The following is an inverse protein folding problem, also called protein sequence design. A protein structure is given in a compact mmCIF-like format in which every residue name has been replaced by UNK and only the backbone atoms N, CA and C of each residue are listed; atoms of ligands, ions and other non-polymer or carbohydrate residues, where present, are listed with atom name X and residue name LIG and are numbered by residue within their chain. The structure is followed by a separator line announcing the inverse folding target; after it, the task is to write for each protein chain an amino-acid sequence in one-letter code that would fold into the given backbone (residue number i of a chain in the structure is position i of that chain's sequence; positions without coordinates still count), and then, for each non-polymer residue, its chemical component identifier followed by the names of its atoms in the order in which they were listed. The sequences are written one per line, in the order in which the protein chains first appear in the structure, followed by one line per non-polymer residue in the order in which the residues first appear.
data_IF_254942774021
#
_entry.id   IF_254942774021
#
_cell.length_a   1.000
_cell.length_b   1.000
_cell.length_c   1.000
_cell.angle_alpha   90.00
_cell.angle_beta   90.00
_cell.angle_gamma   90.00
#
_symmetry.space_group_name_H-M   'P 1'
#
loop_
_entity.id
_entity.type
_entity.pdbx_description
1 polymer ?
#
# COMPACT_ATOMS: atom_id res chain seq x y z
N UNK A 1 -9.23 -15.89 19.37
CA UNK A 1 -8.12 -16.15 18.05
C UNK A 1 -8.39 -14.86 17.50
N UNK A 2 -7.79 -14.04 17.28
CA UNK A 2 -8.09 -12.84 16.71
C UNK A 2 -8.32 -13.19 15.14
N UNK A 3 -9.01 -11.69 14.83
CA UNK A 3 -9.67 -12.25 13.05
C UNK A 3 -8.86 -12.80 11.79
N UNK A 4 -7.59 -11.64 11.93
CA UNK A 4 -6.23 -12.29 11.45
C UNK A 4 -5.65 -14.02 11.54
N UNK A 5 -5.85 -14.63 12.28
CA UNK A 5 -4.86 -15.48 13.22
C UNK A 5 -5.62 -16.70 12.25
N UNK A 6 -7.21 -16.24 12.04
CA UNK A 6 -8.01 -16.88 11.56
C UNK A 6 -8.01 -17.57 9.96
N UNK A 7 -7.67 -18.86 9.54
CA UNK A 7 -7.79 -19.44 7.94
C UNK A 7 -8.79 -18.71 7.29
N UNK A 8 -8.49 -17.92 5.94
CA UNK A 8 -9.09 -17.59 5.08
C UNK A 8 -10.49 -18.05 4.74
N UNK A 9 -11.69 -17.54 4.75
CA UNK A 9 -12.65 -17.72 3.90
C UNK A 9 -12.60 -18.65 3.54
N UNK A 10 -11.90 -18.54 2.18
CA UNK A 10 -11.90 -19.02 0.62
C UNK A 10 -10.59 -18.76 0.27
N UNK A 11 -10.07 -19.58 -0.33
CA UNK A 11 -9.22 -20.12 -1.42
C UNK A 11 -9.71 -20.41 -2.91
N UNK A 12 -9.27 -19.73 -3.99
CA UNK A 12 -9.87 -20.44 -5.06
C UNK A 12 -8.32 -20.60 -5.97
N UNK A 13 -7.86 -21.61 -6.77
CA UNK A 13 -6.45 -21.80 -7.58
C UNK A 13 -7.73 -21.86 -8.81
N UNK A 14 -6.74 -20.86 -9.70
CA UNK A 14 -7.58 -21.01 -11.20
C UNK A 14 -6.28 -21.45 -12.19
N UNK A 15 -6.58 -22.24 -13.10
CA UNK A 15 -5.19 -22.44 -14.07
C UNK A 15 -6.17 -21.74 -15.31
N UNK A 16 -5.16 -20.62 -15.81
CA UNK A 16 -5.04 -20.07 -17.22
C UNK A 16 -5.10 -21.06 -18.00
N UNK A 17 -6.05 -21.12 -18.79
CA UNK A 17 -6.39 -22.59 -20.16
C UNK A 17 -5.90 -22.59 -21.47
N UNK A 18 -4.81 -20.98 -21.59
CA UNK A 18 -4.07 -21.04 -22.46
C UNK A 18 -2.23 -21.02 -22.47
N UNK A 19 -2.28 -20.63 -20.90
CA UNK A 19 -0.76 -20.59 -20.47
C UNK A 19 -0.51 -21.92 -19.51
N UNK A 20 -1.57 -22.55 -19.01
CA UNK A 20 -1.37 -23.70 -18.15
C UNK A 20 -0.96 -22.79 -16.79
N UNK A 21 -0.70 -21.03 -16.67
CA UNK A 21 -0.25 -20.70 -15.32
C UNK A 21 -1.57 -20.22 -14.54
N UNK A 22 -0.94 -20.21 -13.10
CA UNK A 22 -1.84 -20.21 -12.08
C UNK A 22 -2.41 -18.67 -11.52
N UNK A 23 -3.48 -18.64 -11.20
CA UNK A 23 -4.12 -17.40 -10.86
C UNK A 23 -4.78 -18.02 -9.32
N UNK A 24 -4.93 -16.94 -8.18
CA UNK A 24 -5.30 -17.48 -6.90
C UNK A 24 -5.98 -16.07 -6.99
N UNK A 25 -7.40 -16.13 -6.08
CA UNK A 25 -7.98 -15.29 -5.10
C UNK A 25 -8.18 -15.52 -4.03
N UNK A 26 -7.86 -14.98 -3.14
CA UNK A 26 -8.12 -15.14 -1.40
C UNK A 26 -9.14 -14.49 -1.09
N UNK A 27 -10.50 -14.84 0.12
CA UNK A 27 -10.96 -14.06 0.37
C UNK A 27 -10.63 -14.38 1.77
N UNK A 28 -9.87 -13.40 3.04
CA UNK A 28 -9.68 -13.52 3.69
C UNK A 28 -10.73 -13.73 4.96
N UNK A 29 -11.62 -12.10 5.00
CA UNK A 29 -12.95 -12.33 5.52
C UNK A 29 -13.95 -11.34 4.69
N UNK A 30 -14.83 -11.01 5.38
CA UNK A 30 -15.97 -10.27 4.97
C UNK A 30 -16.69 -9.74 5.60
N UNK A 31 -17.02 -8.64 5.40
CA UNK A 31 -17.77 -7.76 6.13
C UNK A 31 -18.94 -6.70 5.43
N UNK A 32 -20.13 -7.12 5.89
CA UNK A 32 -21.72 -6.97 4.98
C UNK A 32 -21.67 -7.13 3.85
N UNK A 33 -20.76 -8.21 3.42
CA UNK A 33 -20.25 -9.17 2.13
C UNK A 33 -19.99 -8.29 1.61
N UNK A 34 -18.66 -7.61 1.77
CA UNK A 34 -17.97 -6.95 0.88
C UNK A 34 -16.38 -7.47 1.59
N UNK A 35 -15.59 -7.37 0.40
CA UNK A 35 -13.82 -7.70 0.69
C UNK A 35 -13.14 -6.97 -0.43
N UNK A 36 -12.03 -6.31 0.16
CA UNK A 36 -11.58 -5.18 -0.72
C UNK A 36 -9.89 -6.11 -0.55
N UNK A 37 -9.14 -5.71 -1.75
CA UNK A 37 -8.17 -6.02 -2.24
C UNK A 37 -7.63 -6.36 -3.53
N UNK A 38 -6.47 -5.56 -4.31
CA UNK A 38 -5.88 -5.58 -5.61
C UNK A 38 -5.55 -6.45 -6.35
N UNK A 39 -5.63 -6.57 -7.15
CA UNK A 39 -5.38 -7.94 -8.08
C UNK A 39 -3.25 -7.44 -8.53
N UNK A 40 -2.55 -8.80 -8.13
CA UNK A 40 -1.33 -8.89 -7.79
C UNK A 40 -0.85 -9.42 -9.39
N UNK A 41 -0.15 -9.26 -10.07
CA UNK A 41 0.61 -9.71 -11.23
C UNK A 41 2.48 -9.95 -11.14
N UNK A 42 2.93 -10.83 -10.54
CA UNK A 42 3.95 -10.90 -11.00
C UNK A 42 4.47 -12.78 -11.06
N UNK A 43 5.74 -12.35 -11.81
CA UNK A 43 6.63 -14.35 -12.05
C UNK A 43 6.79 -14.81 -10.65
N UNK A 44 6.33 -15.78 -10.48
CA UNK A 44 6.45 -16.66 -9.27
C UNK A 44 5.44 -16.08 -8.04
N UNK A 45 4.20 -16.16 -8.23
CA UNK A 45 3.41 -14.99 -7.39
C UNK A 45 2.57 -16.94 -6.74
N UNK A 46 2.51 -16.56 -5.69
CA UNK A 46 1.94 -17.80 -4.68
C UNK A 46 0.66 -17.83 -4.32
N UNK A 47 0.02 -19.13 -3.96
CA UNK A 47 -1.33 -18.78 -3.08
C UNK A 47 -0.60 -18.52 -2.00
N UNK A 48 0.16 -18.82 -1.10
CA UNK A 48 0.66 -18.33 -0.15
C UNK A 48 0.89 -16.63 0.33
N UNK A 49 1.76 -16.13 -0.58
CA UNK A 49 2.23 -14.81 -0.69
C UNK A 49 0.40 -14.05 -0.74
N UNK A 50 -1.08 -14.43 -1.52
CA UNK A 50 -1.79 -13.90 -1.87
C UNK A 50 -3.11 -13.79 -0.61
N UNK A 51 -2.65 -15.11 -0.21
CA UNK A 51 -3.07 -14.94 1.38
C UNK A 51 -2.91 -13.98 2.50
N UNK A 52 -1.33 -13.85 2.48
CA UNK A 52 -1.02 -13.05 3.42
C UNK A 52 -0.80 -11.59 3.03
N UNK A 53 -1.04 -11.16 1.61
CA UNK A 53 -1.80 -9.83 1.44
C UNK A 53 -3.30 -9.51 1.34
N UNK A 54 -4.15 -10.87 1.92
CA UNK A 54 -5.48 -10.77 1.44
C UNK A 54 -5.75 -10.23 3.28
N UNK A 55 -4.81 -10.77 4.11
CA UNK A 55 -4.89 -10.79 5.64
C UNK A 55 -4.58 -9.38 5.92
N UNK A 56 -3.20 -8.76 5.34
CA UNK A 56 -3.08 -7.17 5.36
C UNK A 56 -4.07 -6.45 4.86
N UNK A 57 -5.05 -6.96 4.05
CA UNK A 57 -6.08 -5.95 3.21
C UNK A 57 -6.82 -5.51 4.42
N UNK A 58 -7.64 -6.88 4.76
CA UNK A 58 -8.48 -7.14 6.16
C UNK A 58 -7.73 -6.24 7.33
N UNK A 59 -6.64 -6.15 7.91
CA UNK A 59 -6.09 -5.43 8.60
C UNK A 59 -5.83 -4.15 8.43
N UNK A 60 -5.48 -3.98 7.75
CA UNK A 60 -5.86 -2.01 6.22
C UNK A 60 -7.00 -1.86 6.43
N UNK A 61 -8.29 -2.44 6.39
CA UNK A 61 -9.61 -2.26 6.34
C UNK A 61 -10.28 -1.70 7.60
N UNK A 62 -9.91 -2.56 8.87
CA UNK A 62 -9.91 -1.98 10.02
C UNK A 62 -9.12 -1.50 11.27
N UNK A 63 -7.52 -1.13 10.84
CA UNK A 63 -7.40 -0.21 11.26
C UNK A 63 -7.75 1.51 10.95
N UNK A 64 -8.28 1.39 9.68
CA UNK A 64 -8.65 2.92 8.81
C UNK A 64 -10.10 2.87 9.07
N UNK A 65 -11.03 2.16 9.84
CA UNK A 65 -12.86 2.05 10.49
C UNK A 65 -13.48 2.03 8.97
N UNK A 66 -12.99 1.21 7.90
CA UNK A 66 -13.63 1.09 6.22
C UNK A 66 -14.23 -0.20 7.06
N UNK A 67 -15.64 -0.31 6.57
CA UNK A 67 -16.57 -1.67 6.95
C UNK A 67 -16.68 -2.21 5.93
N UNK A 68 -15.22 -2.83 5.71
CA UNK A 68 -15.20 -4.40 4.86
C UNK A 68 -14.05 -4.83 4.53
N UNK A 69 -14.18 -6.33 4.27
CA UNK A 69 -13.43 -7.87 4.87
C UNK A 69 -12.20 -7.04 4.00
N UNK A 70 -11.26 -8.16 3.96
CA UNK A 70 -10.04 -8.51 3.26
C UNK A 70 -9.57 -9.59 2.34
N UNK A 71 -9.27 -9.21 0.75
CA UNK A 71 -9.63 -10.29 -0.53
C UNK A 71 -7.92 -9.84 -1.19
N UNK A 72 -7.14 -10.46 -2.25
CA UNK A 72 -6.32 -10.57 -3.02
C UNK A 72 -6.50 -11.22 -3.64
N UNK A 73 -6.57 -10.72 -4.80
CA UNK A 73 -6.34 -11.26 -6.49
C UNK A 73 -4.13 -11.89 -6.91
N UNK A 74 -4.22 -12.96 -7.28
CA UNK A 74 -2.73 -12.61 -7.06
C UNK A 74 -2.17 -13.93 -8.95
N UNK A 75 -1.61 -13.13 -9.96
CA UNK A 75 -1.53 -13.72 -10.57
C UNK A 75 0.28 -14.28 -11.28
N UNK A 76 0.55 -15.40 -11.27
CA UNK A 76 1.69 -15.94 -11.29
C UNK A 76 2.24 -15.87 -13.14
N UNK A 77 2.06 -14.53 -13.46
CA UNK A 77 3.09 -14.56 -14.86
C UNK A 77 4.02 -12.73 -14.61
N UNK A 78 4.90 -12.83 -14.94
CA UNK A 78 5.35 -11.01 -15.55
C UNK A 78 4.66 -10.42 -16.38
N UNK A 79 4.63 -8.84 -15.91
CA UNK A 79 3.76 -8.10 -16.49
C UNK A 79 4.27 -7.58 -17.60
N UNK A 80 5.98 -8.31 -18.28
CA UNK A 80 6.59 -8.15 -19.20
C UNK A 80 5.96 -9.51 -20.39
N UNK A 81 4.95 -10.38 -19.64
CA UNK A 81 4.82 -11.29 -20.86
C UNK A 81 4.17 -10.70 -22.26
N UNK A 82 4.02 -11.45 -23.05
CA UNK A 82 2.99 -11.19 -24.33
C UNK A 82 1.60 -11.52 -23.44
N UNK A 83 1.11 -12.22 -22.83
CA UNK A 83 0.24 -12.95 -22.81
C UNK A 83 -0.37 -12.34 -21.51
N UNK A 84 0.33 -11.20 -20.51
CA UNK A 84 -0.35 -10.79 -19.16
C UNK A 84 -1.57 -10.08 -19.89
N UNK A 85 -1.52 -8.87 -20.53
CA UNK A 85 -2.95 -8.65 -20.55
C UNK A 85 -4.13 -9.73 -20.81
N UNK A 86 -3.80 -10.32 -21.29
CA UNK A 86 -4.72 -11.91 -22.00
C UNK A 86 -4.89 -12.60 -21.05
N UNK A 87 -3.93 -12.73 -19.98
CA UNK A 87 -4.56 -13.82 -18.50
C UNK A 87 -5.11 -13.01 -17.64
N UNK A 88 -4.80 -11.70 -17.62
CA UNK A 88 -5.51 -10.66 -17.05
C UNK A 88 -6.97 -10.73 -16.86
N UNK A 89 -7.41 -10.88 -18.18
CA UNK A 89 -8.69 -10.37 -18.80
C UNK A 89 -8.99 -11.88 -18.65
N UNK A 90 -8.67 -12.83 -18.87
CA UNK A 90 -9.18 -14.48 -18.62
C UNK A 90 -9.65 -14.61 -17.04
N UNK A 91 -8.40 -14.09 -16.10
CA UNK A 91 -8.72 -14.12 -14.73
C UNK A 91 -9.85 -13.92 -14.21
N UNK A 92 -10.31 -12.39 -14.48
CA UNK A 92 -11.34 -11.36 -14.04
C UNK A 92 -12.48 -11.79 -14.66
N UNK A 93 -12.44 -12.77 -15.77
CA UNK A 93 -13.94 -13.65 -16.67
C UNK A 93 -13.85 -14.09 -15.27
N UNK A 94 -13.14 -15.36 -14.90
CA UNK A 94 -13.75 -16.61 -14.71
C UNK A 94 -13.83 -16.31 -13.07
N UNK A 95 -13.32 -14.83 -12.45
CA UNK A 95 -13.40 -14.27 -11.11
C UNK A 95 -14.73 -13.72 -10.64
N UNK A 96 -15.77 -13.23 -12.31
CA UNK A 96 -16.39 -12.39 -11.92
C UNK A 96 -17.65 -12.81 -11.23
N UNK A 97 -18.27 -14.27 -10.86
CA UNK A 97 -18.76 -14.23 -9.59
C UNK A 97 -18.39 -13.71 -8.62
N UNK A 98 -17.19 -13.49 -7.87
CA UNK A 98 -17.00 -12.41 -6.84
C UNK A 98 -17.19 -11.25 -6.98
N UNK A 99 -16.62 -11.11 -7.90
CA UNK A 99 -16.01 -9.32 -8.55
C UNK A 99 -17.70 -8.84 -8.63
N UNK A 100 -18.57 -9.57 -8.96
CA UNK A 100 -20.33 -9.00 -9.32
C UNK A 100 -20.76 -9.21 -7.80
N UNK A 101 -20.58 -9.68 -7.14
CA UNK A 101 -21.06 -9.52 -5.63
C UNK A 101 -20.24 -9.45 -4.34
N UNK A 102 -18.88 -9.39 -4.04
CA UNK A 102 -18.07 -9.30 -2.99
C UNK A 102 -16.32 -9.03 -2.98
N UNK A 103 -16.20 -9.21 -3.69
CA UNK A 103 -14.63 -8.50 -3.84
C UNK A 103 -14.83 -6.98 -4.99
N UNK A 104 -13.91 -6.05 -4.29
CA UNK A 104 -13.48 -4.57 -4.78
C UNK A 104 -12.44 -4.93 -4.92
N UNK A 105 -11.71 -5.00 -6.21
CA UNK A 105 -10.27 -5.16 -6.34
C UNK A 105 -9.92 -4.14 -7.16
N UNK A 106 -8.73 -3.45 -7.16
CA UNK A 106 -7.84 -1.92 -8.13
C UNK A 106 -6.52 -2.78 -8.23
N UNK A 107 -5.84 -1.77 -8.37
CA UNK A 107 -4.37 -1.90 -9.38
C UNK A 107 -3.46 -2.52 -7.97
N UNK A 108 -2.53 -3.12 -8.15
CA UNK A 108 -1.64 -3.59 -7.53
C UNK A 108 -0.61 -3.81 -8.12
N UNK A 109 0.91 -4.54 -7.41
CA UNK A 109 1.96 -5.08 -8.44
C UNK A 109 1.81 -5.49 -9.57
N UNK A 110 2.43 -4.80 -10.90
CA UNK A 110 2.12 -5.29 -11.79
C UNK A 110 1.03 -5.16 -12.97
N UNK A 111 -0.03 -4.72 -12.23
CA UNK A 111 -1.28 -4.66 -12.48
C UNK A 111 -1.70 -2.87 -12.10
N UNK A 112 -1.23 -1.57 -13.40
CA UNK A 112 -1.67 -0.52 -13.27
C UNK A 112 -3.03 -0.62 -13.41
N UNK A 113 -3.88 0.72 -12.90
CA UNK A 113 -5.04 1.20 -12.53
C UNK A 113 -5.85 1.33 -14.29
N UNK A 114 -5.43 1.63 -15.01
CA UNK A 114 -5.64 1.56 -16.18
C UNK A 114 -5.78 0.46 -16.93
N UNK A 115 -5.25 -0.76 -16.88
CA UNK A 115 -4.97 -1.74 -17.57
C UNK A 115 -5.91 -2.31 -17.01
N UNK A 116 -6.53 -2.64 -15.70
CA UNK A 116 -7.59 -3.70 -15.03
C UNK A 116 -8.49 -2.99 -15.35
N UNK A 117 -9.11 -1.50 -15.18
CA UNK A 117 -10.35 -0.70 -15.51
C UNK A 117 -10.27 -1.04 -17.13
N UNK A 118 -9.55 -1.22 -18.06
CA UNK A 118 -9.72 -1.36 -19.73
C UNK A 118 -10.48 -2.61 -19.73
N UNK A 119 -9.85 -3.68 -18.87
CA UNK A 119 -10.30 -5.08 -18.78
C UNK A 119 -11.42 -5.01 -18.25
N UNK A 120 -11.90 -4.26 -17.24
CA UNK A 120 -13.61 -4.71 -16.68
C UNK A 120 -14.63 -3.71 -17.66
N UNK A 121 -14.27 -3.21 -18.45
CA UNK A 121 -14.59 -2.20 -18.99
C UNK A 121 -15.31 -2.83 -20.66
N UNK A 122 -14.18 -3.94 -20.86
CA UNK A 122 -14.59 -5.00 -21.92
C UNK A 122 -15.22 -6.24 -21.56
N UNK A 123 -14.89 -6.19 -20.43
CA UNK A 123 -15.78 -7.74 -19.66
C UNK A 123 -17.73 -6.70 -19.62
N UNK A 124 -17.98 -5.52 -19.48
CA UNK A 124 -19.21 -4.74 -19.26
C UNK A 124 -19.40 -4.71 -18.07
N UNK A 125 -18.55 -4.26 -17.20
CA UNK A 125 -18.02 -4.07 -15.85
C UNK A 125 -18.10 -2.65 -15.23
N UNK A 126 -17.79 -1.90 -16.30
CA UNK A 126 -17.57 -0.63 -15.83
C UNK A 126 -16.02 -0.10 -15.07
N UNK A 127 -16.10 -0.36 -14.14
CA UNK A 127 -14.48 -0.47 -13.75
C UNK A 127 -14.51 -1.57 -12.36
N UNK A 128 -12.81 -1.37 -12.07
CA UNK A 128 -12.51 -2.39 -11.00
C UNK A 128 -13.49 -2.34 -9.46
N UNK A 129 -13.77 -1.16 -8.74
CA UNK A 129 -14.64 -1.03 -7.73
C UNK A 129 -15.30 -1.70 -7.70
N UNK A 130 -16.49 -2.74 -9.03
CA UNK A 130 -17.88 -2.96 -9.43
C UNK A 130 -18.28 -3.64 -8.46
N UNK A 131 -18.08 -4.23 -7.63
CA UNK A 131 -19.02 -4.92 -6.62
C UNK A 131 -19.65 -3.75 -5.67
N UNK A 132 -19.01 -3.20 -5.05
CA UNK A 132 -19.05 -1.28 -4.22
C UNK A 132 -19.83 -0.61 -4.88
N UNK A 133 -19.54 -0.35 -6.29
CA UNK A 133 -20.27 0.81 -7.06
C UNK A 133 -21.60 -0.20 -7.49
N UNK A 134 -22.22 -0.96 -7.72
CA UNK A 134 -23.50 -2.14 -7.92
C UNK A 134 -24.12 -2.40 -6.50
N UNK A 135 -23.64 -2.02 -5.54
CA UNK A 135 -24.39 -2.27 -4.40
C UNK A 135 -24.72 -0.81 -3.37
N UNK A 136 -24.30 0.60 -4.48
CA UNK A 136 -24.85 1.84 -4.05
C UNK A 136 -25.98 1.89 -4.42
N UNK A 137 -26.62 3.01 -3.58
CA UNK A 137 -27.91 3.54 -3.73
C UNK A 137 -28.14 4.27 -5.03
N UNK A 138 -26.93 4.83 -5.89
CA UNK A 138 -26.66 5.82 -7.30
C UNK A 138 -25.61 4.82 -7.74
N UNK A 139 -25.75 3.56 -8.38
CA UNK A 139 -24.36 3.69 -9.40
C UNK A 139 -23.60 4.02 -9.97
N UNK A 140 -24.36 5.09 -10.68
CA UNK A 140 -23.99 6.03 -11.68
C UNK A 140 -23.30 6.98 -10.90
N UNK A 141 -23.90 7.67 -10.14
CA UNK A 141 -23.38 9.31 -9.07
C UNK A 141 -22.45 8.48 -8.84
N UNK A 142 -21.99 7.06 -7.76
CA UNK A 142 -21.07 6.44 -7.54
C UNK A 142 -20.15 6.33 -8.66
N UNK A 143 -19.82 5.79 -9.47
CA UNK A 143 -19.13 5.55 -10.80
C UNK A 143 -18.32 6.32 -11.02
N UNK A 144 -19.67 8.04 -10.94
CA UNK A 144 -18.75 9.51 -11.06
C UNK A 144 -17.63 9.94 -10.40
N UNK A 145 -18.17 9.85 -9.04
CA UNK A 145 -17.40 10.44 -8.02
C UNK A 145 -16.41 9.69 -8.00
N UNK A 146 -16.35 8.04 -7.78
CA UNK A 146 -15.15 7.80 -8.23
C UNK A 146 -13.92 8.01 -9.14
N UNK A 147 -14.51 8.04 -10.49
CA UNK A 147 -13.66 8.33 -11.49
C UNK A 147 -12.98 9.66 -11.25
N UNK A 148 -13.99 10.83 -10.56
CA UNK A 148 -13.57 11.94 -10.84
C UNK A 148 -12.63 12.42 -9.71
N UNK A 149 -12.46 11.04 -8.47
CA UNK A 149 -11.61 11.17 -7.57
C UNK A 149 -10.08 10.79 -8.22
N UNK A 150 -10.35 9.71 -8.69
CA UNK A 150 -8.91 8.93 -9.17
C UNK A 150 -8.44 10.04 -10.15
N UNK A 151 -9.05 10.32 -11.53
CA UNK A 151 -8.33 11.02 -12.13
C UNK A 151 -8.61 13.05 -11.91
N UNK A 152 -8.73 13.57 -10.86
CA UNK A 152 -8.10 14.46 -10.36
C UNK A 152 -6.77 14.77 -10.56
N UNK A 153 -6.68 16.48 -11.51
CA UNK A 153 -5.33 16.53 -11.32
C UNK A 153 -4.84 17.11 -10.27
N UNK A 154 -3.24 16.93 -9.83
CA UNK A 154 -2.34 17.43 -8.66
C UNK A 154 -1.49 18.06 -9.24
N UNK A 155 -0.49 19.41 -8.85
CA UNK A 155 1.02 19.46 -9.06
C UNK A 155 1.77 18.74 -9.93
N UNK A 156 2.71 19.05 -10.97
CA UNK A 156 3.33 17.92 -11.15
C UNK A 156 3.06 16.55 -12.11
N UNK A 157 1.62 17.41 -13.17
CA UNK A 157 0.81 16.85 -14.06
C UNK A 157 0.76 15.28 -13.50
N UNK A 158 0.43 14.65 -12.24
CA UNK A 158 -0.02 13.49 -11.98
C UNK A 158 -1.53 13.72 -11.73
N UNK A 159 -2.16 12.29 -11.28
CA UNK A 159 -3.48 12.57 -11.17
C UNK A 159 -3.75 12.03 -9.75
N UNK A 160 -4.63 12.43 -9.16
CA UNK A 160 -4.67 12.22 -7.87
C UNK A 160 -4.63 10.43 -7.34
N UNK A 161 -4.91 9.73 -7.85
CA UNK A 161 -4.80 8.22 -7.64
C UNK A 161 -3.42 7.79 -8.13
N UNK A 162 -2.70 8.37 -8.86
CA UNK A 162 -1.55 7.68 -9.11
C UNK A 162 -0.22 8.03 -7.91
N UNK A 163 -0.49 9.52 -6.84
CA UNK A 163 0.33 10.21 -5.98
C UNK A 163 -0.29 9.93 -4.68
N UNK A 164 -2.09 9.73 -3.93
CA UNK A 164 -2.15 9.27 -2.79
C UNK A 164 -1.63 8.27 -2.16
N UNK A 165 -1.10 7.27 -2.42
CA UNK A 165 -0.46 6.23 -1.86
C UNK A 165 0.60 6.68 -1.31
N UNK A 166 1.21 7.19 -2.17
CA UNK A 166 2.96 7.95 -1.93
C UNK A 166 2.40 9.06 -0.83
N UNK A 167 1.87 9.39 -0.67
CA UNK A 167 1.40 10.91 0.01
C UNK A 167 1.29 10.37 1.53
N UNK A 168 0.29 9.27 1.54
CA UNK A 168 0.05 8.54 2.70
C UNK A 168 1.40 8.14 3.11
N UNK A 169 2.00 7.34 2.52
CA UNK A 169 3.56 7.60 3.26
C UNK A 169 4.06 8.40 3.76
N UNK A 170 4.31 9.56 2.96
CA UNK A 170 4.88 10.55 3.51
C UNK A 170 4.19 10.99 4.77
N UNK A 171 2.72 10.84 4.84
CA UNK A 171 2.43 11.38 5.98
C UNK A 171 2.23 10.57 7.56
N UNK A 172 2.82 9.08 7.32
CA UNK A 172 3.02 8.22 7.93
C UNK A 172 4.70 8.59 9.16
N UNK A 173 5.97 9.18 7.67
CA UNK A 173 6.68 9.92 8.28
C UNK A 173 7.23 10.68 8.83
N UNK A 174 6.07 11.57 8.25
CA UNK A 174 5.46 13.11 8.87
C UNK A 174 5.06 13.18 10.50
N UNK A 175 4.56 11.81 10.74
CA UNK A 175 3.50 11.31 11.63
C UNK A 175 4.32 11.12 13.11
N UNK A 176 5.66 9.98 12.31
CA UNK A 176 6.53 9.20 12.96
C UNK A 176 7.79 11.05 13.60
N UNK A 177 7.94 11.76 12.67
CA UNK A 177 8.96 12.58 12.97
C UNK A 177 8.54 13.41 13.82
N UNK A 178 6.79 13.75 14.08
CA UNK A 178 6.27 14.70 14.45
C UNK A 178 6.22 14.31 16.30
N UNK A 179 5.88 12.88 16.27
CA UNK A 179 5.81 11.91 17.52
C UNK A 179 7.55 12.08 18.47
N UNK A 180 8.13 12.18 17.91
CA UNK A 180 9.58 12.22 18.08
C UNK A 180 10.66 13.49 18.32
N UNK A 181 9.19 14.49 17.53
CA UNK A 181 9.67 15.59 17.67
C UNK A 181 10.98 16.53 16.66
N UNK A 182 10.97 15.55 15.66
CA UNK A 182 12.34 15.77 14.67
C UNK A 182 11.96 17.16 13.74
N UNK A 183 13.32 17.78 13.72
CA UNK A 183 13.01 18.56 12.80
C UNK A 183 13.29 18.34 11.67
N UNK A 184 12.43 18.69 10.17
CA UNK A 184 11.96 18.32 9.45
C UNK A 184 13.48 18.72 8.40
N UNK A 185 13.87 19.91 8.72
CA UNK A 185 15.58 20.49 7.90
C UNK A 185 16.24 19.40 8.14
N UNK A 186 16.46 18.97 9.56
CA UNK A 186 17.22 17.67 10.03
C UNK A 186 17.62 16.07 9.64
N UNK A 187 15.95 15.58 9.61
CA UNK A 187 15.12 14.49 9.66
C UNK A 187 15.71 14.01 7.87
N UNK A 188 16.66 12.65 8.29
CA UNK A 188 17.19 12.02 7.51
C UNK A 188 16.42 10.65 6.69
N UNK A 189 16.28 10.39 5.55
CA UNK A 189 15.53 9.21 5.11
C UNK A 189 15.91 8.53 3.91
N UNK A 190 16.19 7.35 4.13
CA UNK A 190 16.67 6.36 3.02
C UNK A 190 15.36 5.65 2.65
N UNK A 191 14.97 5.18 1.22
CA UNK A 191 14.17 4.87 0.46
C UNK A 191 14.64 3.96 -0.63
N UNK A 192 14.06 3.06 -0.14
CA UNK A 192 14.13 1.69 -1.21
C UNK A 192 12.97 0.56 -2.04
N UNK A 193 13.47 1.62 -3.19
CA UNK A 193 12.36 1.51 -4.37
C UNK A 193 11.80 2.98 -4.48
N UNK A 194 11.61 3.39 -5.95
CA UNK A 194 11.09 4.85 -6.64
C UNK A 194 10.00 4.62 -7.56
N UNK A 195 9.11 3.32 -7.71
CA UNK A 195 8.41 3.23 -8.06
C UNK A 195 7.08 4.11 -7.68
N UNK A 196 6.04 3.82 -8.17
CA UNK A 196 4.30 4.84 -7.49
C UNK A 196 4.42 4.88 -6.18
N UNK A 197 4.59 4.16 -4.90
CA UNK A 197 4.84 4.59 -3.47
C UNK A 197 6.01 4.75 -2.86
N UNK A 198 7.04 5.10 -3.57
CA UNK A 198 8.32 5.13 -3.08
C UNK A 198 8.71 6.41 -3.05
N UNK A 199 8.47 7.02 -4.85
CA UNK A 199 8.75 7.96 -5.47
C UNK A 199 7.54 9.12 -5.16
N UNK A 200 6.47 8.63 -4.87
CA UNK A 200 5.61 9.42 -4.39
C UNK A 200 6.09 9.88 -2.76
N UNK A 201 6.10 9.17 -1.86
CA UNK A 201 6.51 9.27 -0.44
C UNK A 201 8.04 10.18 -0.68
N UNK A 202 8.74 9.90 -1.63
CA UNK A 202 10.08 10.46 -2.02
C UNK A 202 9.57 12.28 -2.21
N UNK A 203 9.03 12.28 -3.05
CA UNK A 203 8.34 13.78 -3.35
C UNK A 203 7.97 14.56 -1.90
N UNK A 204 7.06 13.74 -1.59
CA UNK A 204 6.08 14.59 -0.39
C UNK A 204 6.83 14.64 0.94
N UNK A 205 8.09 13.89 0.99
CA UNK A 205 8.92 13.99 2.16
C UNK A 205 9.50 14.91 1.53
N UNK A 206 10.14 15.32 1.01
CA UNK A 206 11.10 16.20 0.49
C UNK A 206 10.36 17.67 0.14
N UNK A 207 8.88 17.97 -0.11
CA UNK A 207 8.37 19.02 0.06
C UNK A 207 7.85 19.60 1.40
N UNK A 208 8.02 18.35 2.26
CA UNK A 208 7.81 18.57 3.20
C UNK A 208 9.08 18.91 4.71
N UNK A 209 10.33 19.59 3.56
CA UNK A 209 11.33 19.82 3.96
C UNK A 209 12.60 18.27 4.42
N UNK A 210 11.86 17.70 4.70
CA UNK A 210 13.04 16.14 5.40
C UNK A 210 13.63 16.34 3.85
N UNK A 211 15.40 15.70 4.95
CA UNK A 211 16.47 15.05 3.92
C UNK A 211 16.06 14.13 3.60
N UNK A 212 15.59 13.54 2.02
CA UNK A 212 15.92 12.38 1.16
C UNK A 212 17.64 12.10 0.88
N UNK A 213 18.47 11.33 1.85
CA UNK A 213 19.59 11.38 1.70
C UNK A 213 19.84 10.00 0.78
N UNK A 214 18.86 9.29 0.57
CA UNK A 214 19.63 7.99 -0.38
C UNK A 214 18.17 7.33 -0.83
N UNK A 215 17.91 7.01 -2.12
CA UNK A 215 17.29 5.84 -2.94
C UNK A 215 17.89 4.92 -3.64
N UNK A 216 17.23 3.78 -3.32
CA UNK A 216 17.86 2.65 -4.37
C UNK A 216 16.65 2.02 -5.34
N UNK A 217 16.68 1.60 -6.19
CA UNK A 217 16.36 1.23 -7.49
C UNK A 217 17.19 0.11 -7.67
N UNK A 218 16.25 -0.98 -8.92
CA UNK A 218 16.66 -1.76 -9.22
C UNK A 218 17.63 -2.06 -9.76
N UNK A 219 19.12 -0.72 -9.93
CA UNK A 219 20.34 -0.81 -10.57
C UNK A 219 21.38 -0.61 -9.15
N UNK A 220 21.00 0.28 -8.45
CA UNK A 220 21.93 0.27 -7.30
C UNK A 220 21.15 1.43 -6.29
N UNK A 221 21.68 1.98 -5.36
CA UNK A 221 21.78 3.02 -4.38
C UNK A 221 21.96 4.49 -4.84
N UNK A 222 21.58 5.10 -4.90
CA UNK A 222 22.05 6.55 -4.64
C UNK A 222 22.13 7.04 -3.36
N UNK A 223 23.46 8.13 -3.03
CA UNK A 223 23.39 8.83 -1.70
C UNK A 223 23.99 9.94 -1.68
N UNK A 224 23.72 11.01 -0.76
CA UNK A 224 24.46 12.05 -0.95
C UNK A 224 23.86 12.80 0.97
N UNK A 225 24.73 12.87 1.68
CA UNK A 225 24.78 12.85 3.13
C UNK A 225 23.59 15.11 3.47
N UNK A 226 23.81 15.26 2.34
CA UNK A 226 22.87 16.60 2.51
C UNK A 226 21.32 16.49 1.77
N UNK A 227 21.30 15.46 0.95
CA UNK A 227 20.03 15.15 0.69
C UNK A 227 20.34 14.90 -0.85
N UNK A 228 19.25 14.35 -1.44
CA UNK A 228 19.26 14.45 -3.28
C UNK A 228 18.19 15.00 -4.10
N UNK A 229 18.31 15.79 -4.85
CA UNK A 229 17.79 16.79 -5.56
C UNK A 229 16.55 15.43 -5.81
N UNK A 230 15.30 15.04 -5.11
CA UNK A 230 14.91 14.45 -5.12
C UNK A 230 13.52 14.60 -6.90
N UNK A 231 13.26 16.02 -7.39
CA UNK A 231 12.60 16.40 -8.20
C UNK A 231 13.26 15.71 -9.63
N UNK A 232 14.73 15.91 -9.56
CA UNK A 232 15.62 15.57 -10.64
C UNK A 232 15.53 14.26 -10.91
N UNK A 233 15.88 13.58 -9.75
CA UNK A 233 15.97 11.93 -9.91
C UNK A 233 14.96 11.44 -10.60
N UNK A 234 13.51 12.00 -10.14
CA UNK A 234 11.98 11.49 -10.53
C UNK A 234 11.82 11.87 -11.82
N UNK A 235 12.15 12.66 -12.53
CA UNK A 235 12.26 13.44 -13.58
C UNK A 235 13.20 12.03 -14.63
N UNK A 236 14.07 11.79 -14.01
CA UNK A 236 14.71 10.58 -14.83
C UNK A 236 14.43 9.65 -14.47
N UNK A 237 13.51 8.87 -13.89
CA UNK A 237 13.17 7.63 -13.74
C UNK A 237 12.47 7.33 -15.15
N UNK A 238 12.19 5.67 -15.38
CA UNK A 238 11.52 4.99 -16.03
C UNK A 238 10.52 4.56 -15.74
N UNK A 239 9.33 3.97 -16.42
CA UNK A 239 8.27 4.18 -16.24
C UNK A 239 8.27 2.91 -15.56
N UNK A 240 9.10 2.14 -14.84
CA UNK A 240 9.38 1.07 -13.98
C UNK A 240 10.07 1.27 -12.99
N UNK A 241 10.38 2.36 -12.99
CA UNK A 241 11.14 3.10 -11.62
C UNK A 241 12.27 3.58 -11.20
N UNK A 242 13.31 2.67 -12.34
CA UNK A 242 14.76 2.72 -12.17
C UNK A 242 14.81 4.47 -13.02
N UNK A 243 15.75 4.77 -12.46
CA UNK A 243 16.47 6.09 -12.09
C UNK A 243 18.03 6.29 -13.56
N UNK A 244 17.67 6.91 -14.30
CA UNK A 244 18.91 6.60 -15.15
C UNK A 244 20.19 7.64 -14.72
N UNK A 245 20.97 6.67 -14.68
CA UNK A 245 22.38 7.04 -14.15
C UNK A 245 23.21 8.06 -14.75
N UNK A 246 22.67 8.72 -15.83
CA UNK A 246 23.54 9.34 -16.95
C UNK A 246 22.86 10.89 -16.27
N UNK A 247 21.89 11.29 -15.85
CA UNK A 247 21.18 12.19 -15.45
C UNK A 247 21.72 12.54 -14.02
N UNK A 248 22.22 11.51 -13.42
CA UNK A 248 22.68 11.56 -11.84
C UNK A 248 24.25 12.22 -12.09
N UNK A 249 24.24 13.56 -10.69
CA UNK A 249 25.51 13.99 -10.49
C UNK A 249 26.50 13.23 -10.32
N UNK A 250 27.86 13.72 -10.75
CA UNK A 250 28.73 12.88 -10.04
C UNK A 250 28.92 13.13 -8.69
N UNK A 251 28.75 14.10 -8.09
CA UNK A 251 28.74 13.48 -6.79
C UNK A 251 27.77 13.29 -5.81
N UNK A 252 27.12 12.93 -6.46
CA UNK A 252 26.23 11.55 -6.21
C UNK A 252 26.68 10.68 -5.77
N UNK A 253 27.13 9.59 -4.48
CA UNK A 253 27.69 8.64 -4.31
C UNK A 253 26.39 7.48 -5.36
N UNK A 254 27.12 6.43 -5.80
CA UNK A 254 26.68 5.05 -6.25
C UNK A 254 27.25 4.00 -5.72
N UNK A 255 26.19 3.45 -4.95
CA UNK A 255 26.05 2.20 -4.09
C UNK A 255 25.54 0.83 -4.49
N UNK A 256 26.34 -0.45 -4.27
CA UNK A 256 25.12 -1.09 -4.33
C UNK A 256 23.82 -1.21 -3.89
N UNK A 257 22.63 -1.90 -4.99
CA UNK A 257 21.17 -1.75 -4.25
C UNK A 257 20.57 -1.94 -2.90
N UNK A 258 21.49 -3.06 -1.78
CA UNK A 258 20.85 -3.41 -0.82
C UNK A 258 21.75 -2.35 0.23
N UNK A 259 23.06 -1.39 -0.27
CA UNK A 259 23.89 -0.79 0.84
C UNK A 259 22.83 -0.03 1.46
N UNK A 260 21.89 0.85 0.93
CA UNK A 260 20.21 1.41 1.15
C UNK A 260 20.23 0.74 2.89
N UNK A 261 20.15 -0.50 3.03
CA UNK A 261 19.89 -0.58 4.50
C UNK A 261 21.05 -0.33 5.76
N UNK A 262 22.26 -0.07 5.40
CA UNK A 262 23.19 0.14 6.09
C UNK A 262 23.66 1.91 6.38
N UNK A 263 22.57 2.77 5.34
CA UNK A 263 22.84 4.12 5.60
C UNK A 263 22.20 4.83 7.20
N UNK A 264 22.88 5.32 7.89
CA UNK A 264 22.69 6.02 9.15
C UNK A 264 22.03 6.65 9.04
N UNK A 265 20.58 6.71 9.14
CA UNK A 265 19.58 7.77 8.87
C UNK A 265 18.42 7.62 9.62
N UNK A 266 17.18 8.32 10.00
CA UNK A 266 16.32 8.79 11.10
C UNK A 266 15.39 7.66 10.81
N UNK A 267 14.74 7.53 9.30
CA UNK A 267 13.89 6.77 8.24
C UNK A 267 14.26 5.99 7.56
N UNK A 268 14.24 4.65 7.27
CA UNK A 268 14.21 3.84 6.59
C UNK A 268 12.86 2.86 5.82
N UNK A 269 12.51 3.68 4.43
CA UNK A 269 11.16 3.07 4.10
C UNK A 269 11.59 2.72 2.83
N UNK A 270 11.07 0.79 3.44
CA UNK A 270 11.17 -0.07 2.27
C UNK A 270 9.84 0.20 1.42
N UNK A 271 10.09 0.66 0.27
CA UNK A 271 8.94 0.39 -0.70
C UNK A 271 8.75 -0.20 -2.31
N UNK A 272 9.57 -1.10 -2.51
CA UNK A 272 9.90 -1.59 -3.47
C UNK A 272 9.42 -2.74 -3.34
N UNK A 273 9.58 -4.23 -2.86
CA UNK A 273 9.14 -5.52 -2.70
C UNK A 273 8.75 -5.70 -1.38
N UNK A 274 7.90 -7.15 -1.26
CA UNK A 274 7.76 -7.74 -0.28
C UNK A 274 9.38 -8.36 0.30
N UNK A 275 8.84 -8.75 1.93
CA UNK A 275 10.40 -9.30 2.31
C UNK A 275 11.87 -8.67 1.78
N UNK A 276 11.99 -7.68 2.14
CA UNK A 276 12.62 -6.68 1.57
C UNK A 276 13.96 -6.41 3.11
N UNK A 277 13.36 -6.60 4.19
CA UNK A 277 14.35 -6.75 5.69
C UNK A 277 13.62 -8.63 6.35
N UNK A 278 15.25 -8.89 5.55
CA UNK A 278 14.82 -10.77 6.46
C UNK A 278 15.73 -10.77 7.75
N UNK A 279 16.21 -12.01 8.22
CA UNK A 279 17.03 -12.24 9.30
C UNK A 279 18.50 -12.22 8.41
N UNK A 280 18.62 -12.37 7.53
CA UNK A 280 19.65 -12.00 6.39
C UNK A 280 20.72 -10.47 6.39
N UNK A 281 19.35 -9.55 6.62
CA UNK A 281 19.77 -8.18 6.73
C UNK A 281 19.50 -7.39 7.68
N UNK A 282 18.55 -7.61 8.74
CA UNK A 282 18.24 -7.38 9.47
C UNK A 282 19.43 -6.41 10.50
N UNK A 283 20.52 -7.20 10.97
CA UNK A 283 21.52 -6.78 11.48
C UNK A 283 22.46 -5.42 10.55
N UNK A 284 22.12 -5.42 9.23
CA UNK A 284 22.93 -4.48 8.52
C UNK A 284 22.11 -3.04 8.42
N UNK A 285 20.89 -3.28 9.16
CA UNK A 285 19.67 -1.54 9.22
C UNK A 285 20.06 -0.81 10.41
N UNK A 286 20.55 0.27 9.99
CA UNK A 286 21.28 1.30 11.13
C UNK A 286 19.90 2.60 10.55
N UNK A 287 18.64 2.31 10.33
CA UNK A 287 17.90 3.69 10.89
C UNK A 287 17.45 3.44 11.89
N UNK A 288 17.35 4.80 12.41
CA UNK A 288 16.25 4.65 13.79
C UNK A 288 14.76 3.89 13.67
N UNK A 289 14.58 4.26 12.85
CA UNK A 289 13.03 3.62 12.80
C UNK A 289 12.81 3.38 11.26
N UNK A 290 11.31 2.28 11.08
CA UNK A 290 11.34 1.51 10.09
C UNK A 290 9.67 2.04 9.51
N UNK A 291 9.49 2.46 8.32
CA UNK A 291 8.70 2.71 7.81
C UNK A 291 8.09 2.19 6.65
N UNK A 292 7.20 0.73 6.41
CA UNK A 292 6.72 0.06 5.91
C UNK A 292 5.85 0.66 4.78
N UNK A 293 6.45 0.96 3.05
CA UNK A 293 6.07 1.50 2.10
C UNK A 293 5.09 0.28 1.16
N UNK A 294 6.19 -0.90 1.32
CA UNK A 294 5.96 -1.41 0.80
C UNK A 294 4.92 -3.20 1.54
N UNK A 295 3.93 -3.52 0.67
CA UNK A 295 3.16 -4.67 1.74
C UNK A 295 4.41 -5.99 2.53
N UNK A 296 4.25 -6.16 3.47
CA UNK A 296 4.78 -6.60 3.56
C UNK A 296 6.74 -6.87 4.30
N UNK A 297 6.98 -5.65 4.29
CA UNK A 297 7.97 -5.58 3.35
C UNK A 297 9.44 -6.09 4.50
N UNK A 298 9.28 -6.06 5.72
CA UNK A 298 10.06 -6.77 6.76
C UNK A 298 9.32 -8.16 7.72
N UNK A 299 10.32 -9.05 7.52
CA UNK A 299 9.67 -10.33 7.96
C UNK A 299 9.37 -10.37 9.81
N UNK A 300 8.48 -11.21 10.41
CA UNK A 300 8.49 -11.30 12.01
C UNK A 300 9.36 -11.54 12.77
N UNK A 301 10.64 -12.67 11.63
CA UNK A 301 11.65 -12.69 12.19
C UNK A 301 13.13 -11.70 12.51
N UNK A 302 12.73 -10.56 10.95
CA UNK A 302 13.15 -9.53 11.01
C UNK A 302 13.27 -8.40 11.93
N UNK A 303 11.68 -8.08 12.18
CA UNK A 303 11.05 -7.03 12.94
C UNK A 303 11.31 -7.65 14.66
N UNK A 304 11.64 -8.95 14.85
CA UNK A 304 11.81 -8.87 16.26
C UNK A 304 13.23 -8.71 16.50
N UNK A 305 13.81 -8.73 15.50
CA UNK A 305 15.39 -8.50 15.82
C UNK A 305 15.71 -6.98 15.05
N UNK A 306 14.96 -6.15 14.67
CA UNK A 306 15.31 -4.94 14.76
C UNK A 306 14.44 -4.27 16.54
N UNK A 307 13.45 -4.72 17.26
CA UNK A 307 12.74 -4.27 17.69
C UNK A 307 13.84 -4.74 19.57
N UNK A 308 14.88 -6.04 19.02
CA UNK A 308 16.25 -6.43 20.15
C UNK A 308 16.81 -5.02 20.58
N UNK A 309 17.02 -3.98 18.73
CA UNK A 309 17.83 -3.41 18.76
C UNK A 309 17.26 -1.75 19.18
N UNK A 310 16.06 -1.81 19.44
CA UNK A 310 15.22 -0.32 19.71
C UNK A 310 14.89 0.17 18.29
N UNK A 311 14.42 -0.74 17.38
CA UNK A 311 14.70 -0.30 16.33
C UNK A 311 12.76 -0.36 15.90
N UNK A 312 12.18 0.60 16.24
CA UNK A 312 10.59 0.17 15.86
C UNK A 312 10.28 0.03 14.23
N UNK A 313 8.80 -1.07 13.89
CA UNK A 313 8.50 -0.81 12.45
C UNK A 313 7.75 -0.34 12.24
N UNK A 314 6.94 0.66 11.89
CA UNK A 314 5.85 1.23 11.62
C UNK A 314 4.95 0.09 10.68
N UNK A 315 3.87 -0.81 10.60
CA UNK A 315 3.60 -1.85 9.77
C UNK A 315 2.70 -1.21 8.77
N UNK A 316 3.27 -2.37 7.18
CA UNK A 316 2.47 -2.05 6.13
C UNK A 316 0.88 -1.90 6.25
N UNK A 317 0.70 -2.42 6.63
CA UNK A 317 -0.96 -1.75 7.05
C UNK A 317 -1.55 -0.49 7.67
N UNK A 318 -0.57 -0.47 8.21
CA UNK A 318 -1.11 1.00 8.81
C UNK A 318 0.12 2.40 7.88
N UNK A 319 1.02 2.03 7.80
CA UNK A 319 1.80 3.05 6.83
C UNK A 319 1.25 3.55 5.50
N UNK A 320 1.03 2.46 4.57
CA UNK A 320 0.81 2.36 3.34
C UNK A 320 -1.19 1.80 3.15
N UNK A 321 -2.01 2.12 4.13
CA UNK A 321 -2.92 2.32 3.92
C UNK A 321 -3.94 3.23 3.65
N UNK A 322 -3.23 4.22 3.54
CA UNK A 322 -4.09 5.64 2.63
C UNK A 322 -4.37 5.90 1.45
N UNK A 323 -3.94 4.61 0.60
CA UNK A 323 -4.70 4.76 -0.91
C UNK A 323 -5.96 3.92 -0.99
N UNK A 324 -5.92 2.78 0.13
CA UNK A 324 -7.04 2.33 0.64
C UNK A 324 -8.06 3.21 1.00
N UNK A 325 -7.57 3.34 2.60
CA UNK A 325 -8.44 4.25 3.14
C UNK A 325 -9.70 5.34 2.12
N UNK A 326 -8.56 6.50 1.36
CA UNK A 326 -8.97 7.24 0.49
C UNK A 326 -9.85 6.60 -0.54
N UNK A 327 -9.70 5.42 -1.26
CA UNK A 327 -10.71 5.07 -2.19
C UNK A 327 -11.98 4.63 -1.97
N UNK A 328 -11.96 3.76 -0.67
CA UNK A 328 -13.41 3.46 0.49
C UNK A 328 -13.83 5.36 1.20
N UNK A 329 -13.38 6.26 1.55
CA UNK A 329 -13.75 7.09 1.43
C UNK A 329 -14.58 7.80 -0.46
N UNK A 330 -13.81 7.93 -0.82
CA UNK A 330 -14.65 8.39 -1.88
C UNK A 330 -15.68 7.46 -2.13
N UNK A 331 -15.85 5.97 -2.17
CA UNK A 331 -17.20 4.80 -2.00
C UNK A 331 -17.92 5.63 -1.42
N UNK A 332 -18.03 5.41 0.37
CA UNK A 332 -18.71 6.01 0.74
C UNK A 332 -19.38 7.16 1.17
N UNK A 333 -18.90 8.04 0.23
CA UNK A 333 -19.17 9.51 0.02
C UNK A 333 -18.59 10.29 1.10
N UNK A 334 -17.64 9.67 1.99
CA UNK A 334 -17.04 10.35 2.95
C UNK A 334 -15.63 11.77 2.23
N UNK A 335 -15.59 11.55 1.46
CA UNK A 335 -14.55 12.62 0.96
C UNK A 335 -14.98 13.13 -0.49
N UNK A 336 -14.98 14.02 -0.83
CA UNK A 336 -15.57 14.83 -2.33
C UNK A 336 -14.06 14.53 -3.08
N UNK A 337 -14.27 14.32 -4.29
CA UNK A 337 -13.28 13.92 -5.45
C UNK A 337 -11.99 15.40 -5.84
N UNK A 338 -11.73 16.35 -4.44
CA UNK A 338 -10.78 17.42 -4.26
C UNK A 338 -9.56 17.22 -3.68
N UNK A 339 -8.91 16.95 -4.75
CA UNK A 339 -7.32 17.06 -3.96
C UNK A 339 -7.18 17.70 -2.81
N UNK A 340 -7.38 18.94 -2.69
CA UNK A 340 -6.70 19.34 -1.42
C UNK A 340 -7.60 18.63 -0.21
N UNK A 341 -8.81 18.55 -0.76
CA UNK A 341 -9.71 18.05 0.73
C UNK A 341 -9.34 16.40 1.16
N UNK A 342 -8.81 15.60 -0.12
CA UNK A 342 -8.29 14.48 0.36
C UNK A 342 -6.87 14.12 0.84
N UNK A 343 -5.53 15.67 0.83
CA UNK A 343 -4.80 15.28 1.17
C UNK A 343 -4.85 16.10 2.52
N UNK A 344 -5.83 16.76 2.94
CA UNK A 344 -5.98 17.34 4.44
C UNK A 344 -6.77 15.99 5.46
N UNK A 345 -7.88 15.66 4.25
CA UNK A 345 -8.25 14.27 5.14
C UNK A 345 -7.05 12.82 5.70
N UNK A 346 -6.32 12.56 4.95
CA UNK A 346 -5.54 11.36 4.90
C UNK A 346 -4.12 11.80 5.80
N UNK A 347 -3.78 13.30 5.96
CA UNK A 347 -3.29 14.02 6.69
C UNK A 347 -3.21 14.07 8.23
N UNK A 348 -4.75 14.06 8.81
CA UNK A 348 -5.41 14.58 9.65
C UNK A 348 -5.60 12.53 10.32
N UNK A 349 -5.55 11.76 9.11
CA UNK A 349 -5.97 10.17 9.61
C UNK A 349 -4.79 9.81 9.89
N UNK A 350 -4.14 10.00 8.72
CA UNK A 350 -2.45 9.00 9.14
C UNK A 350 -1.70 9.54 10.36
N UNK A 351 -1.75 11.00 11.25
CA UNK A 351 -1.06 11.29 12.32
C UNK A 351 -1.81 10.82 13.18
N UNK A 352 -3.38 10.61 13.70
CA UNK A 352 -4.21 9.78 14.47
C UNK A 352 -3.54 8.65 14.52
N UNK A 353 -3.54 7.43 13.39
CA UNK A 353 -2.85 6.34 13.33
C UNK A 353 -1.31 6.27 13.96
N UNK A 354 -0.66 7.68 13.86
CA UNK A 354 0.69 6.99 13.97
C UNK A 354 1.12 7.61 15.52
N UNK A 355 0.41 8.24 16.18
CA UNK A 355 0.32 9.18 17.55
C UNK A 355 0.18 7.65 18.88
N UNK A 356 -0.83 6.60 18.84
CA UNK A 356 -0.97 5.77 19.70
C UNK A 356 0.54 4.85 19.76
N UNK A 357 0.77 4.21 18.15
CA UNK A 357 1.79 3.32 17.83
C UNK A 357 3.13 3.65 18.08
N UNK A 358 3.54 4.89 18.24
CA UNK A 358 4.34 5.52 18.68
C UNK A 358 4.65 6.15 20.25
N UNK A 359 3.57 6.22 20.91
CA UNK A 359 3.44 6.31 22.16
C UNK A 359 3.51 5.36 23.11
N UNK A 360 2.91 4.10 22.73
CA UNK A 360 2.89 2.60 23.15
C UNK A 360 4.03 2.26 23.12
N UNK A 361 5.30 2.55 21.80
CA UNK A 361 6.41 1.92 21.97
C UNK A 361 7.38 2.97 22.88
N UNK A 362 7.45 4.15 22.84
CA UNK A 362 8.10 5.04 23.59
C UNK A 362 8.04 5.27 25.40
N UNK A 363 6.87 4.74 25.55
CA UNK A 363 6.07 5.08 27.20
C UNK A 363 6.35 3.44 27.66
N UNK A 364 5.79 1.69 26.88
CA UNK A 364 5.86 0.72 27.61
C UNK A 364 6.58 -0.19 26.18
N UNK A 365 7.36 0.16 25.80
CA UNK A 365 8.27 -0.80 24.33
C UNK A 365 7.32 -1.76 23.82
N UNK A 366 6.01 -1.40 24.04
CA UNK A 366 5.27 -2.49 22.85
C UNK A 366 4.93 -2.08 21.78
N UNK A 367 5.80 -3.18 20.41
CA UNK A 367 6.26 -3.11 18.83
C UNK A 367 4.40 -1.89 18.72
N UNK A 368 4.94 -1.39 17.57
CA UNK A 368 3.81 -0.54 16.40
C UNK A 368 3.08 -1.94 15.87
N UNK A 369 3.46 -2.87 15.32
CA UNK A 369 2.58 -3.95 15.24
C UNK A 369 1.51 -4.09 15.95
N UNK A 370 2.17 -4.77 17.32
CA UNK A 370 1.18 -5.13 18.09
C UNK A 370 -0.14 -4.14 18.54
N UNK A 371 0.56 -2.71 18.61
CA UNK A 371 -0.49 -1.95 19.03
C UNK A 371 -2.10 -1.48 17.84
N UNK A 372 -1.41 -1.82 16.71
CA UNK A 372 -2.00 -1.79 15.85
C UNK A 372 -2.96 -2.98 15.55
N UNK A 373 -2.22 -3.87 15.75
CA UNK A 373 -3.12 -5.37 15.35
C UNK A 373 -4.16 -5.08 16.82
N UNK A 374 -4.06 -4.47 18.12
CA UNK A 374 -5.43 -4.72 18.73
C UNK A 374 -5.98 -3.26 18.06
N UNK A 375 -5.88 -1.94 17.77
CA UNK A 375 -6.62 -1.10 16.94
C UNK A 375 -7.76 -2.23 15.84
N UNK A 376 -7.35 -2.70 15.16
CA UNK A 376 -8.18 -3.77 13.92
C UNK A 376 -8.87 -4.30 15.14
N UNK A 377 -8.63 -5.40 16.26
CA UNK A 377 -9.45 -6.32 17.23
C UNK A 377 -10.79 -5.85 17.33
N UNK A 378 -10.34 -4.53 17.84
CA UNK A 378 -11.48 -3.43 18.35
C UNK A 378 -11.90 -3.27 17.30
N UNK A 379 -12.02 -2.98 16.31
CA UNK A 379 -13.04 -2.47 15.76
C UNK A 379 -13.38 -3.56 14.43
N UNK A 380 -12.81 -4.62 14.45
CA UNK A 380 -13.35 -5.87 13.90
C UNK A 380 -14.19 -6.60 14.92
N UNK A 381 -14.54 -6.58 16.03
CA UNK A 381 -15.03 -6.65 17.34
C UNK A 381 -16.86 -5.82 16.99
N UNK A 382 -16.43 -4.59 16.94
CA UNK A 382 -17.36 -3.69 16.60
C UNK A 382 -18.45 -4.06 15.57
N UNK A 383 -17.76 -4.43 14.11
CA UNK A 383 -18.23 -4.89 13.04
C UNK A 383 -18.87 -6.08 13.66
N UNK A 384 -18.80 -7.37 14.08
CA UNK A 384 -19.22 -8.52 14.23
C UNK A 384 -20.06 -7.91 15.43
N UNK A 385 -20.49 -7.33 16.12
CA UNK A 385 -21.92 -7.10 17.22
C UNK A 385 -22.43 -6.13 16.26
N UNK A 386 -22.32 -5.45 15.41
CA UNK A 386 -23.59 -4.67 14.44
C UNK A 386 -24.01 -5.40 13.28
N UNK A 387 -23.36 -6.48 12.72
CA UNK A 387 -23.78 -7.09 11.81
C UNK A 387 -24.78 -8.34 12.89
N UNK A 388 -24.72 -9.16 14.27
CA UNK A 388 -25.07 -9.38 14.89
C UNK A 388 -26.30 -8.69 15.55
N UNK A 389 -26.42 -7.58 15.56
CA UNK A 389 -27.73 -6.82 15.84
C UNK A 389 -28.28 -6.56 14.47
N UNK A 390 -28.25 -7.05 13.11
CA UNK A 390 -28.92 -6.56 12.16
C UNK A 390 -28.65 -5.52 11.41
N UNK A 391 -27.63 -4.44 11.69
CA UNK A 391 -27.36 -3.13 11.72
C UNK A 391 -26.75 -3.47 10.07
N UNK A 392 -26.77 -2.30 9.23
CA UNK A 392 -26.22 -2.15 8.25
C UNK A 392 -25.00 -1.23 7.91
N UNK A 393 -23.64 -2.49 8.19
CA UNK A 393 -22.52 -1.33 8.35
C UNK A 393 -22.26 -0.74 6.68
N UNK A 394 -22.38 -0.90 5.54
CA UNK A 394 -21.79 -0.18 4.23
C UNK A 394 -23.49 0.43 3.87
N UNK A 395 -23.09 1.89 3.90
CA UNK A 395 -24.13 1.98 3.25
C UNK A 395 -23.43 3.32 2.03
N UNK A 396 -23.33 3.02 0.27
CA UNK A 396 -22.75 3.66 -0.37
C UNK A 396 -23.74 4.53 -1.04
N UNK A 397 -23.61 5.65 -1.05
CA UNK A 397 -24.68 6.87 -1.64
C UNK A 397 -24.95 6.07 -2.75
#
# INVERSE_FOLDING_TARGET
MAMWDRAPLMRITWTDPVTGRAGYLVVHSLVSGLATGGTRMRAGCTLAEVEDLARGMALKAAVFDLPVGGAKGGIDCSPKDPEARGMLRRFVQAMRPWLDAHWVTAEDLGVPQHLIDDVFGELGMGQSYHAAIRRSADPAATLTRVKAGLFSPVPGGYRLGDVVGGYGVAQSCLGVAHARSWVPGETTVAIQGVGTMGGGAAWYLHEAGLKVVAVADAAGALYHPDGLDVPALLDARDKFGEIDRRQVPVHVQRMPRDAVFGIDVDLLVPAAVSYAITPDNAADVRACLVVEAANAATTPEAEAMLAARGIPVIPDFVANAGAVAWAWWLLLGRVDADPALTFTALRQEMLAKMAPLMSAWDTERVMPRSTALQMADRQTSVYAAAEQNGQVLVSIP
#
